data_IF_472069902303
#
_entry.id   IF_472069902303
#
_cell.length_a   1.000
_cell.length_b   1.000
_cell.length_c   1.000
_cell.angle_alpha   90.00
_cell.angle_beta   90.00
_cell.angle_gamma   90.00
#
_symmetry.space_group_name_H-M   'P 1'
#
loop_
_entity.id
_entity.type
_entity.pdbx_description
1 polymer ?
#
# COMPACT_ATOMS: atom_id res chain seq x y z
N UNK A 1 -9.44 -12.32 3.47
CA UNK A 1 -8.45 -11.35 2.85
C UNK A 1 -9.57 -10.36 2.10
N UNK A 2 -9.52 -8.76 1.46
CA UNK A 2 -9.82 -8.69 0.53
C UNK A 2 -8.87 -7.21 0.15
N UNK A 3 -8.32 -6.72 -1.03
CA UNK A 3 -7.99 -5.71 -1.81
C UNK A 3 -8.40 -5.27 -2.93
N UNK A 4 -8.07 -4.02 -3.42
CA UNK A 4 -8.02 -3.66 -4.66
C UNK A 4 -7.77 -4.86 -5.93
N UNK A 5 -8.53 -4.55 -7.26
CA UNK A 5 -8.05 -5.60 -8.41
C UNK A 5 -7.05 -4.89 -9.05
N UNK A 6 -5.73 -5.34 -8.31
CA UNK A 6 -4.46 -4.89 -9.29
C UNK A 6 -3.69 -6.51 -9.38
N UNK A 7 -2.16 -6.18 -10.44
CA UNK A 7 -2.12 -7.55 -10.80
C UNK A 7 -1.20 -7.94 -9.72
N UNK A 8 -0.42 -7.32 -8.57
CA UNK A 8 0.14 -7.92 -7.19
C UNK A 8 -1.30 -8.83 -6.72
N UNK A 9 -2.56 -8.01 -5.73
CA UNK A 9 -3.43 -8.38 -5.85
C UNK A 9 -3.67 -10.18 -6.33
N UNK A 10 -4.00 -10.17 -7.53
CA UNK A 10 -4.22 -11.11 -8.86
C UNK A 10 -3.66 -12.24 -8.27
N UNK A 11 -1.74 -12.02 -8.35
CA UNK A 11 -0.61 -13.00 -8.41
C UNK A 11 -0.88 -13.50 -6.49
N UNK A 12 -0.95 -12.60 -5.16
CA UNK A 12 -1.19 -12.96 -3.89
C UNK A 12 -2.83 -13.33 -4.22
N UNK A 13 -4.09 -13.58 -4.36
CA UNK A 13 -5.22 -14.62 -4.62
C UNK A 13 -4.91 -15.68 -4.98
N UNK A 14 -4.56 -15.61 -5.98
CA UNK A 14 -4.27 -16.99 -7.03
C UNK A 14 -3.15 -17.56 -6.83
N UNK A 15 -1.97 -17.17 -6.42
CA UNK A 15 -0.74 -18.23 -5.93
C UNK A 15 -0.42 -18.05 -4.66
N UNK A 16 -0.66 -16.78 -3.93
CA UNK A 16 0.14 -17.17 -2.46
C UNK A 16 -0.98 -17.59 -1.06
N UNK A 17 -1.95 -17.19 -1.71
CA UNK A 17 -2.70 -17.66 -1.07
C UNK A 17 -3.13 -19.25 -0.92
N UNK A 18 -2.80 -19.45 -1.83
CA UNK A 18 -2.74 -21.03 -2.39
C UNK A 18 -1.43 -21.89 -2.03
N UNK A 19 -0.62 -21.34 -2.01
CA UNK A 19 0.88 -21.78 -1.19
C UNK A 19 1.04 -22.17 0.55
N UNK A 20 -0.20 -20.31 0.93
CA UNK A 20 -0.21 -20.62 2.19
C UNK A 20 -1.19 -21.67 3.47
N UNK A 21 -2.22 -21.57 2.28
CA UNK A 21 -3.10 -22.81 2.56
C UNK A 21 -2.58 -24.10 2.49
N UNK A 22 -1.51 -24.78 1.34
CA UNK A 22 -0.81 -26.10 1.17
C UNK A 22 0.27 -26.06 2.61
N UNK A 23 0.79 -24.85 2.88
CA UNK A 23 1.79 -24.94 3.80
C UNK A 23 1.75 -25.19 4.85
N UNK A 24 0.06 -24.26 5.77
CA UNK A 24 -0.28 -23.99 6.63
C UNK A 24 -1.90 -24.77 7.66
N UNK A 25 -2.29 -25.57 6.41
CA UNK A 25 -3.50 -25.95 6.27
C UNK A 25 -4.48 -25.23 6.46
N UNK A 26 -4.44 -23.59 6.71
CA UNK A 26 -5.00 -22.78 6.87
C UNK A 26 -6.12 -22.28 5.77
N UNK A 27 -7.39 -22.30 5.58
CA UNK A 27 -7.96 -21.40 3.68
C UNK A 27 -7.95 -20.76 3.83
N UNK A 28 -7.08 -19.79 2.77
CA UNK A 28 -7.41 -18.08 2.43
C UNK A 28 -8.26 -17.91 1.51
N UNK A 29 -9.16 -17.21 1.57
CA UNK A 29 -10.15 -16.61 0.51
C UNK A 29 -9.63 -15.25 0.49
N UNK A 30 -9.42 -15.01 -0.45
CA UNK A 30 -8.93 -13.34 -1.30
C UNK A 30 -10.05 -12.34 -2.50
N UNK A 31 -11.08 -12.07 -1.77
CA UNK A 31 -11.29 -11.27 -2.30
C UNK A 31 -10.75 -10.17 -3.11
N UNK A 32 -10.96 -10.26 -4.87
CA UNK A 32 -10.67 -8.97 -5.53
C UNK A 32 -11.90 -7.82 -5.42
N UNK A 33 -11.85 -6.75 -5.40
CA UNK A 33 -12.96 -5.42 -5.55
C UNK A 33 -12.43 -4.47 -6.18
N UNK A 34 -13.81 -3.54 -6.52
CA UNK A 34 -12.92 -2.31 -6.97
C UNK A 34 -12.06 -1.61 -5.92
N UNK A 35 -11.26 -0.82 -5.91
CA UNK A 35 -10.69 -0.12 -4.87
C UNK A 35 -12.16 0.74 -3.92
N UNK A 36 -12.83 1.74 -4.59
CA UNK A 36 -13.84 2.26 -4.18
C UNK A 36 -14.78 1.36 -2.92
N UNK A 37 -14.78 0.02 -3.87
CA UNK A 37 -15.63 -1.05 -2.89
C UNK A 37 -15.10 -1.48 -1.33
N UNK A 38 -13.48 -1.86 -1.71
CA UNK A 38 -12.96 -2.12 -0.28
C UNK A 38 -12.59 -0.64 0.45
N UNK A 39 -13.03 0.61 0.63
CA UNK A 39 -12.65 1.95 0.90
C UNK A 39 -14.38 1.79 1.48
N UNK A 40 -15.54 1.82 0.87
CA UNK A 40 -16.74 1.50 1.52
C UNK A 40 -17.12 0.76 2.40
N UNK A 41 -16.46 -0.68 2.10
CA UNK A 41 -16.91 -1.82 2.93
C UNK A 41 -15.82 -1.53 4.16
N UNK A 42 -14.83 -1.28 4.08
CA UNK A 42 -13.86 -0.89 5.23
C UNK A 42 -14.44 0.47 6.03
N UNK A 43 -14.97 1.31 5.68
CA UNK A 43 -15.74 2.54 6.49
C UNK A 43 -16.82 1.75 6.94
N UNK A 44 -17.48 0.95 6.59
CA UNK A 44 -18.78 0.16 7.13
C UNK A 44 -18.21 -0.71 8.17
N UNK A 45 -17.42 -1.56 7.92
CA UNK A 45 -16.86 -2.08 8.99
C UNK A 45 -16.44 -1.55 10.68
N UNK A 46 -15.87 -0.23 10.24
CA UNK A 46 -14.88 0.39 11.53
C UNK A 46 -16.66 0.97 12.17
N UNK A 47 -17.34 1.72 11.10
CA UNK A 47 -18.84 2.11 11.78
C UNK A 47 -19.42 0.80 12.44
N UNK A 48 -20.08 -0.23 11.83
CA UNK A 48 -21.04 -1.46 12.56
C UNK A 48 -19.84 -2.06 13.87
N UNK A 49 -18.87 -2.05 13.75
CA UNK A 49 -18.01 -2.49 14.66
C UNK A 49 -17.97 -4.15 14.23
N UNK A 50 -18.35 -4.51 12.67
CA UNK A 50 -18.56 -5.69 12.30
C UNK A 50 -17.83 -6.18 10.88
N UNK A 51 -16.69 -6.47 11.19
CA UNK A 51 -15.99 -6.56 9.95
C UNK A 51 -16.52 -8.00 9.37
N UNK A 52 -16.88 -8.19 7.79
CA UNK A 52 -17.12 -9.34 7.12
C UNK A 52 -15.80 -9.64 6.55
N UNK A 53 -14.63 -8.67 6.43
CA UNK A 53 -12.98 -9.68 6.44
C UNK A 53 -12.23 -9.80 7.91
N UNK A 54 -11.20 -10.89 7.91
CA UNK A 54 -10.29 -10.67 8.42
C UNK A 54 -9.01 -10.39 8.61
N UNK A 55 -9.01 -9.64 6.90
CA UNK A 55 -7.62 -9.19 6.85
C UNK A 55 -8.47 -8.55 5.37
N UNK A 56 -7.55 -6.63 5.31
CA UNK A 56 -7.79 -5.82 4.45
C UNK A 56 -6.32 -5.56 3.83
N UNK A 57 -6.31 -5.37 2.67
CA UNK A 57 -5.26 -4.57 2.14
C UNK A 57 -6.00 -3.16 1.59
N UNK A 58 -5.26 -1.98 2.48
CA UNK A 58 -5.75 -0.82 2.20
C UNK A 58 -4.96 0.23 2.11
N UNK A 59 -5.32 1.32 1.22
CA UNK A 59 -4.06 2.09 0.71
C UNK A 59 -3.14 3.03 2.64
N UNK A 60 -2.45 3.22 2.36
CA UNK A 60 -1.43 4.12 3.36
C UNK A 60 -1.66 5.11 3.68
N UNK A 61 -2.22 5.93 2.43
CA UNK A 61 -2.94 7.36 2.96
C UNK A 61 -4.37 7.44 3.95
N UNK A 62 -4.75 6.07 4.27
CA UNK A 62 -6.08 5.65 5.25
C UNK A 62 -5.31 5.97 6.62
N UNK A 63 -4.07 5.38 6.81
CA UNK A 63 -3.37 5.88 8.15
C UNK A 63 -4.17 6.98 9.03
N UNK A 64 -4.18 7.89 9.16
CA UNK A 64 -4.94 8.88 9.74
C UNK A 64 -6.02 8.89 9.90
N UNK A 65 -7.21 8.03 9.44
CA UNK A 65 -8.48 7.15 9.74
C UNK A 65 -8.05 6.35 10.72
N UNK A 66 -7.51 5.05 10.26
CA UNK A 66 -7.03 4.04 11.04
C UNK A 66 -6.78 3.96 12.88
N UNK A 67 -5.78 5.45 12.67
CA UNK A 67 -5.46 5.73 14.34
C UNK A 67 -6.41 6.95 14.84
N UNK A 68 -7.05 7.06 14.04
CA UNK A 68 -8.02 8.51 14.97
C UNK A 68 -9.17 7.46 15.47
N UNK A 69 -10.28 6.82 14.13
CA UNK A 69 -11.05 6.28 15.04
C UNK A 69 -11.50 5.33 16.08
N UNK A 70 -9.63 4.48 15.70
CA UNK A 70 -9.72 3.36 17.22
C UNK A 70 -10.09 2.03 16.68
N UNK A 71 -10.64 1.55 15.67
CA UNK A 71 -11.22 0.79 14.97
C UNK A 71 -10.23 -0.84 14.25
N UNK A 72 -9.05 -0.37 13.99
CA UNK A 72 -7.81 -0.98 13.84
C UNK A 72 -6.86 -1.29 14.39
N UNK A 73 -6.83 -2.46 14.74
CA UNK A 73 -5.73 -3.30 15.37
C UNK A 73 -3.94 -2.41 15.58
N UNK A 74 -3.43 -1.78 16.49
CA UNK A 74 -2.04 -1.63 16.50
C UNK A 74 -1.70 -3.16 16.05
N UNK A 75 -0.76 -3.25 15.36
CA UNK A 75 0.05 -4.20 14.84
C UNK A 75 1.51 -4.30 15.89
N UNK A 76 2.21 -3.08 15.84
CA UNK A 76 2.93 -3.12 17.05
C UNK A 76 2.61 -3.52 18.45
N UNK A 77 1.46 -3.25 18.96
CA UNK A 77 0.69 -4.13 20.02
C UNK A 77 0.33 -5.46 19.97
N UNK A 78 0.06 -5.78 18.73
CA UNK A 78 -0.42 -7.23 18.27
C UNK A 78 0.78 -8.26 18.69
N UNK A 79 1.83 -7.66 17.98
CA UNK A 79 3.16 -8.26 17.54
C UNK A 79 3.90 -8.59 18.83
N UNK A 80 3.96 -7.09 19.91
CA UNK A 80 4.61 -7.67 21.35
C UNK A 80 3.59 -8.39 22.23
N UNK A 81 2.22 -8.54 22.11
CA UNK A 81 1.34 -9.42 22.84
C UNK A 81 0.73 -10.54 22.13
N UNK A 82 -0.38 -9.97 21.78
CA UNK A 82 -1.53 -11.52 21.64
C UNK A 82 -0.84 -12.29 20.38
N UNK A 83 -0.25 -11.44 19.43
CA UNK A 83 0.46 -11.83 18.24
C UNK A 83 1.35 -12.47 18.49
N UNK A 84 2.49 -12.12 19.35
CA UNK A 84 3.67 -12.61 19.72
C UNK A 84 3.88 -14.24 18.92
N UNK A 85 3.39 -15.10 19.63
CA UNK A 85 3.27 -16.39 19.31
C UNK A 85 3.63 -16.89 17.49
N UNK A 86 2.44 -16.14 16.71
CA UNK A 86 1.93 -16.44 15.69
C UNK A 86 2.47 -15.29 14.32
N UNK A 87 3.97 -14.17 15.13
CA UNK A 87 4.58 -13.54 14.81
C UNK A 87 5.60 -14.23 13.93
N UNK A 88 6.30 -14.16 12.58
CA UNK A 88 7.00 -14.12 12.09
C UNK A 88 8.47 -13.89 13.06
N UNK A 89 9.38 -15.21 13.67
CA UNK A 89 10.38 -14.24 14.48
C UNK A 89 11.34 -14.21 13.64
N UNK A 90 11.30 -14.19 11.85
CA UNK A 90 12.23 -13.84 11.09
C UNK A 90 12.02 -12.46 10.39
N UNK A 91 10.56 -11.63 10.51
CA UNK A 91 10.04 -10.85 10.30
C UNK A 91 11.13 -9.45 10.54
N UNK A 92 11.80 -8.79 9.84
CA UNK A 92 12.24 -7.77 9.84
C UNK A 92 11.52 -6.32 9.69
N UNK A 93 10.79 -5.73 10.67
CA UNK A 93 10.10 -4.31 10.01
C UNK A 93 11.24 -3.69 9.20
N UNK A 94 12.42 -3.24 10.16
CA UNK A 94 13.25 -2.42 9.53
C UNK A 94 13.63 -2.35 8.05
N UNK A 95 13.46 -3.88 7.32
CA UNK A 95 14.15 -3.87 5.93
C UNK A 95 12.63 -3.59 5.39
N UNK A 96 11.46 -3.44 5.50
CA UNK A 96 10.84 -2.67 5.02
C UNK A 96 10.64 -1.44 4.24
N UNK A 97 10.93 -0.82 3.33
CA UNK A 97 10.68 0.29 2.75
C UNK A 97 9.20 0.94 3.26
N UNK A 98 9.07 2.20 3.63
CA UNK A 98 7.58 3.03 3.40
C UNK A 98 7.15 2.70 5.04
N UNK A 99 7.99 2.14 6.16
CA UNK A 99 7.34 1.94 7.42
C UNK A 99 6.32 3.62 7.85
N UNK A 100 7.53 4.46 7.37
CA UNK A 100 6.87 5.47 8.54
C UNK A 100 5.59 6.10 7.62
N UNK A 101 4.97 5.68 6.29
CA UNK A 101 3.45 5.77 5.39
C UNK A 101 2.69 4.50 6.44
N UNK A 102 2.90 4.03 7.40
CA UNK A 102 1.98 3.10 7.84
C UNK A 102 1.86 3.21 9.59
N UNK A 103 2.45 3.92 9.61
CA UNK A 103 2.78 3.98 10.88
C UNK A 103 2.41 5.66 11.42
N UNK A 104 1.59 5.90 12.55
CA UNK A 104 0.68 6.82 13.16
C UNK A 104 1.41 7.62 14.21
N UNK A 105 1.07 8.78 14.48
CA UNK A 105 1.72 10.03 14.94
C UNK A 105 2.18 9.49 16.82
N UNK A 106 1.43 8.38 17.22
CA UNK A 106 1.31 7.52 18.55
C UNK A 106 2.63 7.07 17.95
N UNK A 107 3.56 6.61 17.76
CA UNK A 107 4.31 5.90 17.11
C UNK A 107 4.14 4.45 16.99
N UNK A 108 2.91 4.23 16.64
CA UNK A 108 2.02 2.63 16.35
C UNK A 108 2.12 2.67 15.09
N UNK A 109 2.61 1.41 14.57
CA UNK A 109 1.81 0.68 13.46
C UNK A 109 0.72 0.05 13.16
N UNK A 110 0.21 0.61 11.93
CA UNK A 110 -1.39 -0.04 11.52
C UNK A 110 -1.43 -0.71 10.76
N UNK A 111 -0.24 -0.79 9.98
CA UNK A 111 -0.74 -1.63 8.28
C UNK A 111 1.35 -2.02 8.32
N UNK A 112 1.15 -2.96 8.00
CA UNK A 112 2.31 -3.39 7.38
C UNK A 112 2.54 -3.13 6.07
N UNK A 113 3.17 -2.32 5.35
CA UNK A 113 4.02 -2.27 3.89
C UNK A 113 3.91 -3.42 3.11
N UNK A 114 2.67 -3.41 1.96
CA UNK A 114 2.73 -4.80 0.98
C UNK A 114 3.40 -4.69 0.03
N UNK A 115 2.87 -3.44 -0.77
CA UNK A 115 2.67 -2.91 -2.17
C UNK A 115 3.83 -1.25 -1.65
N UNK A 116 4.33 -1.20 -2.66
CA UNK A 116 4.16 0.74 -2.83
C UNK A 116 4.55 0.81 -4.08
N UNK A 117 3.87 1.80 -4.74
CA UNK A 117 3.77 3.07 -5.32
C UNK A 117 5.00 3.90 -6.10
N UNK A 118 5.76 3.57 -6.60
CA UNK A 118 6.66 4.53 -7.45
C UNK A 118 6.22 5.75 -7.82
N UNK A 119 5.81 7.06 -7.48
CA UNK A 119 5.51 8.16 -8.15
C UNK A 119 6.77 8.81 -9.30
N UNK A 120 6.82 8.96 -10.49
CA UNK A 120 7.63 8.69 -11.30
C UNK A 120 7.77 9.14 -12.34
N UNK A 121 8.23 10.65 -12.66
CA UNK A 121 7.87 11.05 -14.13
C UNK A 121 8.21 10.40 -15.04
N UNK A 122 7.75 9.97 -15.92
CA UNK A 122 7.66 9.86 -17.70
C UNK A 122 7.62 10.46 -18.20
N UNK A 123 8.84 10.89 -19.08
CA UNK A 123 9.01 11.93 -20.16
C UNK A 123 9.31 11.15 -21.41
N UNK A 124 9.22 11.97 -22.96
CA UNK A 124 9.99 11.54 -23.90
C UNK A 124 11.47 12.22 -24.64
N UNK A 125 12.12 11.47 -23.79
CA UNK A 125 13.65 11.77 -23.85
C UNK A 125 14.04 12.27 -25.19
N UNK A 126 13.61 11.80 -26.48
CA UNK A 126 13.82 12.09 -27.74
C UNK A 126 13.01 13.77 -28.26
N UNK A 127 12.24 14.10 -27.59
CA UNK A 127 11.08 15.50 -27.75
C UNK A 127 12.28 16.44 -26.90
N UNK A 128 12.69 16.07 -26.13
CA UNK A 128 13.22 16.91 -24.69
C UNK A 128 15.09 16.95 -25.66
N UNK A 129 15.05 16.44 -25.44
CA UNK A 129 17.08 16.18 -26.94
C UNK A 129 16.28 17.22 -27.93
N UNK A 130 15.32 17.46 -28.34
CA UNK A 130 15.17 18.03 -30.07
C UNK A 130 15.64 19.32 -30.23
N UNK A 131 16.64 19.69 -30.35
CA UNK A 131 17.32 20.94 -30.61
C UNK A 131 16.01 21.86 -31.09
N UNK A 132 15.07 22.09 -32.10
CA UNK A 132 14.19 22.75 -32.02
C UNK A 132 13.09 22.96 -31.26
N UNK A 133 12.89 22.03 -30.49
CA UNK A 133 11.91 22.04 -29.19
C UNK A 133 12.92 23.08 -27.99
N UNK A 134 14.22 22.48 -27.91
CA UNK A 134 14.72 23.65 -26.86
C UNK A 134 14.77 24.42 -27.42
N UNK A 135 15.21 25.26 -28.84
CA UNK A 135 15.38 26.69 -29.13
C UNK A 135 14.05 27.28 -28.83
N UNK A 136 12.82 27.01 -29.33
CA UNK A 136 11.62 27.11 -29.44
C UNK A 136 11.15 27.11 -27.67
N UNK A 137 11.40 26.75 -26.53
CA UNK A 137 10.90 26.37 -25.58
C UNK A 137 11.69 27.90 -25.07
N UNK A 138 13.21 28.08 -24.95
CA UNK A 138 14.23 29.03 -24.41
C UNK A 138 13.65 30.57 -25.09
N UNK A 139 13.06 30.40 -26.44
CA UNK A 139 12.75 31.78 -27.31
C UNK A 139 11.48 32.33 -26.54
N UNK A 140 10.28 31.22 -25.94
CA UNK A 140 9.09 31.77 -25.23
C UNK A 140 9.48 31.98 -24.14
N UNK A 141 10.37 31.23 -22.84
CA UNK A 141 9.68 30.79 -21.66
C UNK A 141 11.60 31.53 -21.01
N UNK A 142 12.06 32.18 -21.89
CA UNK A 142 13.53 32.38 -21.06
C UNK A 142 14.41 31.71 -20.91
N UNK A 143 14.35 30.51 -20.45
CA UNK A 143 14.93 29.26 -19.86
C UNK A 143 15.23 28.08 -20.56
N UNK A 144 16.03 27.42 -20.44
CA UNK A 144 16.04 26.31 -20.78
C UNK A 144 15.52 24.75 -20.88
N UNK A 145 15.01 24.30 -21.89
CA UNK A 145 14.17 23.07 -21.43
C UNK A 145 14.53 21.98 -20.89
N UNK A 146 14.39 21.89 -18.88
CA UNK A 146 14.62 20.82 -18.87
C UNK A 146 14.20 19.14 -18.34
N UNK A 147 14.82 18.70 -18.41
CA UNK A 147 13.83 17.15 -18.08
C UNK A 147 13.08 17.08 -16.61
N UNK A 148 12.17 16.44 -16.13
CA UNK A 148 11.44 16.67 -15.26
C UNK A 148 12.51 15.74 -14.09
N UNK A 149 12.64 16.24 -12.78
CA UNK A 149 13.26 15.96 -11.64
C UNK A 149 12.27 15.81 -10.35
N UNK A 150 12.80 14.36 -9.57
CA UNK A 150 11.76 13.87 -8.61
C UNK A 150 12.47 14.87 -7.39
#
# INVERSE_FOLDING_TARGET
VVSETLTTHEYESKTLAKAFSEITGITVKHDLIQEGDVVEKLQTSMQSGKSIYDGWISDSDLIGTHYRYGKIMSLTDYMAKAGKEWTNPGLDIKDFIGTSFTTAPDGQMYQLPDQQFANLYWFRADLFERKDLKDKFKAKYGYELGVPQN
#
